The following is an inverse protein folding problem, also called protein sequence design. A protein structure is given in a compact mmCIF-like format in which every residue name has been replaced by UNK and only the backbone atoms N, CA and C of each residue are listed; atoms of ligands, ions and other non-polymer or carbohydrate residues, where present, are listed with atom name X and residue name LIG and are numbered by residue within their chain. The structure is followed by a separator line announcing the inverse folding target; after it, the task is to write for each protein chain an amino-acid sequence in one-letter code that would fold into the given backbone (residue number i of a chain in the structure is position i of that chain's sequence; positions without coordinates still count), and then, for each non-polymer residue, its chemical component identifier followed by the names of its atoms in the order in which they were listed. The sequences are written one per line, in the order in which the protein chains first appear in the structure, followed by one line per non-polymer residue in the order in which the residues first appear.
data_IF_762168544682
#
_entry.id   IF_762168544682
#
_cell.length_a   1.000
_cell.length_b   1.000
_cell.length_c   1.000
_cell.angle_alpha   90.00
_cell.angle_beta   90.00
_cell.angle_gamma   90.00
#
_symmetry.space_group_name_H-M   'P 1'
#
loop_
_entity.id
_entity.type
_entity.pdbx_description
1 polymer ?
#
# COMPACT_ATOMS: atom_id res chain seq x y z
N UNK A 1 -16.25 12.50 -13.88
CA UNK A 1 -15.05 12.94 -14.31
C UNK A 1 -13.95 12.16 -14.10
N UNK A 2 -13.10 12.27 -15.73
CA UNK A 2 -12.51 11.10 -15.30
C UNK A 2 -11.33 11.24 -14.36
N UNK A 3 -10.91 10.02 -13.68
CA UNK A 3 -9.73 10.54 -12.69
C UNK A 3 -8.11 9.88 -13.14
N UNK A 4 -7.66 9.47 -14.14
CA UNK A 4 -6.80 8.61 -14.62
C UNK A 4 -5.58 9.79 -15.42
N UNK A 5 -5.35 10.79 -14.55
CA UNK A 5 -4.74 11.73 -15.37
C UNK A 5 -2.96 11.82 -14.28
N UNK A 6 -2.21 12.32 -14.81
CA UNK A 6 -0.86 12.44 -14.29
C UNK A 6 -0.59 14.22 -14.36
N UNK A 7 -0.04 14.60 -12.88
CA UNK A 7 -0.06 15.90 -12.49
C UNK A 7 1.74 15.58 -12.54
N UNK A 8 2.69 16.88 -12.68
CA UNK A 8 3.99 16.91 -12.40
C UNK A 8 4.44 18.56 -12.83
N UNK A 9 5.47 18.92 -11.85
CA UNK A 9 6.12 20.50 -12.02
C UNK A 9 7.37 20.09 -12.79
N UNK A 10 7.70 21.04 -13.56
CA UNK A 10 8.75 20.86 -14.27
C UNK A 10 9.63 22.50 -14.56
N UNK A 11 11.05 22.43 -14.20
CA UNK A 11 11.55 24.20 -14.38
C UNK A 11 12.78 23.71 -15.06
N UNK A 12 12.19 24.66 -16.55
CA UNK A 12 13.49 24.72 -17.42
C UNK A 12 14.31 26.66 -17.22
N UNK A 13 15.68 26.35 -17.23
CA UNK A 13 16.52 27.39 -17.50
C UNK A 13 17.17 27.65 -18.89
N UNK A 14 17.21 28.74 -19.25
CA UNK A 14 17.60 28.80 -20.58
C UNK A 14 18.15 30.35 -20.79
N UNK A 15 18.47 30.74 -22.24
CA UNK A 15 18.15 32.21 -22.69
C UNK A 15 17.66 31.84 -24.00
N UNK A 16 17.17 33.45 -24.69
CA UNK A 16 17.05 33.79 -25.81
C UNK A 16 17.31 34.87 -26.06
N UNK A 17 17.81 35.12 -27.11
CA UNK A 17 18.07 36.16 -28.26
C UNK A 17 16.97 36.26 -28.88
N UNK A 18 16.11 37.79 -28.39
CA UNK A 18 14.87 38.10 -29.17
C UNK A 18 15.12 38.95 -30.48
N UNK A 19 14.54 39.16 -31.44
CA UNK A 19 14.58 39.59 -32.64
C UNK A 19 14.56 41.15 -32.32
N UNK A 20 15.72 41.81 -32.99
CA UNK A 20 16.16 43.30 -32.67
C UNK A 20 16.87 43.26 -31.64
N UNK A 21 17.53 42.48 -31.10
CA UNK A 21 18.43 42.23 -29.91
C UNK A 21 19.62 41.60 -30.30
N UNK A 22 21.07 42.49 -30.14
CA UNK A 22 22.23 41.52 -30.39
C UNK A 22 22.42 40.66 -29.22
N UNK A 23 22.17 40.80 -27.66
CA UNK A 23 22.14 40.64 -26.73
C UNK A 23 21.24 39.14 -26.45
N UNK A 24 22.04 37.93 -25.93
CA UNK A 24 21.45 36.89 -25.03
C UNK A 24 20.94 37.45 -23.43
N UNK A 25 18.90 36.98 -23.13
CA UNK A 25 19.12 36.91 -21.85
C UNK A 25 18.57 35.85 -21.41
N UNK A 26 18.98 35.65 -20.12
CA UNK A 26 18.26 34.47 -19.15
C UNK A 26 16.84 34.34 -18.77
N UNK A 27 16.40 32.75 -19.32
CA UNK A 27 14.92 32.58 -19.14
C UNK A 27 14.74 31.51 -18.56
N UNK A 28 13.79 31.45 -17.82
CA UNK A 28 13.11 30.71 -16.79
C UNK A 28 11.74 30.47 -17.11
N UNK A 29 11.32 29.22 -16.89
CA UNK A 29 10.14 28.57 -16.93
C UNK A 29 9.67 28.06 -15.80
N UNK A 30 8.68 27.87 -15.21
CA UNK A 30 8.52 27.19 -13.60
C UNK A 30 7.06 26.95 -14.41
N UNK A 31 7.08 25.38 -14.63
CA UNK A 31 5.57 24.96 -15.43
C UNK A 31 5.11 23.62 -14.39
N UNK A 32 3.67 23.59 -14.46
CA UNK A 32 2.71 22.86 -14.19
C UNK A 32 1.97 21.76 -15.45
N UNK A 33 2.02 20.49 -15.63
CA UNK A 33 1.90 19.63 -16.49
C UNK A 33 1.00 19.10 -16.18
N UNK A 34 -0.28 18.91 -16.57
CA UNK A 34 -1.27 17.79 -16.03
C UNK A 34 -1.90 17.40 -17.88
N UNK A 35 -1.73 15.95 -17.48
CA UNK A 35 -1.98 15.05 -18.86
C UNK A 35 -3.78 14.48 -18.05
N UNK A 36 -4.44 14.05 -19.14
CA UNK A 36 -6.06 13.67 -18.24
C UNK A 36 -5.69 11.72 -18.42
N UNK A 37 -4.36 11.42 -18.48
CA UNK A 37 -3.79 9.97 -18.71
C UNK A 37 -2.81 9.67 -18.10
N UNK A 38 -2.44 8.68 -17.67
CA UNK A 38 -1.26 8.34 -16.84
C UNK A 38 0.02 8.58 -18.15
N UNK A 39 0.94 9.19 -18.13
CA UNK A 39 1.93 9.01 -18.92
C UNK A 39 3.13 8.06 -18.79
N UNK A 40 2.83 7.42 -20.41
CA UNK A 40 3.84 6.11 -20.38
C UNK A 40 4.33 6.15 -21.91
N UNK A 41 6.13 5.90 -21.20
CA UNK A 41 7.14 6.23 -22.29
C UNK A 41 6.79 5.31 -23.59
N UNK A 42 6.19 4.52 -24.01
CA UNK A 42 5.72 3.75 -25.25
C UNK A 42 4.47 4.41 -25.72
N UNK A 43 3.70 5.79 -25.32
CA UNK A 43 2.63 6.22 -25.88
C UNK A 43 2.92 7.95 -26.10
N UNK A 44 1.76 8.55 -27.05
CA UNK A 44 1.90 9.59 -26.91
C UNK A 44 1.17 10.17 -26.10
N UNK A 45 1.27 11.27 -25.20
CA UNK A 45 0.47 11.44 -24.12
C UNK A 45 0.52 13.29 -24.54
N UNK A 46 -0.80 13.76 -24.42
CA UNK A 46 -0.54 15.52 -24.66
C UNK A 46 -1.12 15.92 -23.21
N UNK A 47 -0.50 16.80 -22.23
CA UNK A 47 -0.59 17.52 -21.42
C UNK A 47 -1.06 19.44 -21.13
N UNK A 48 -1.90 19.68 -21.07
CA UNK A 48 -1.99 21.02 -20.54
C UNK A 48 -0.67 21.69 -19.62
N UNK A 49 -0.52 22.52 -20.09
CA UNK A 49 1.02 23.39 -19.68
C UNK A 49 0.39 25.06 -18.56
N UNK A 50 0.28 24.71 -17.49
CA UNK A 50 0.21 26.23 -17.15
C UNK A 50 1.23 26.69 -15.87
N UNK A 51 1.87 27.55 -15.90
CA UNK A 51 3.21 28.40 -15.26
C UNK A 51 3.60 29.58 -15.72
N UNK A 52 4.92 29.69 -14.99
CA UNK A 52 5.39 31.22 -14.87
C UNK A 52 6.42 31.43 -16.32
N UNK A 53 6.63 32.48 -16.96
CA UNK A 53 7.65 32.64 -17.76
C UNK A 53 8.44 33.76 -17.44
N UNK A 54 9.63 34.24 -17.15
CA UNK A 54 10.34 34.87 -16.94
C UNK A 54 11.27 35.18 -17.70
N UNK A 55 11.52 36.22 -18.38
CA UNK A 55 12.56 36.61 -19.87
C UNK A 55 13.60 38.37 -18.57
N UNK A 56 14.91 38.11 -18.42
CA UNK A 56 15.31 39.15 -17.60
C UNK A 56 15.28 40.01 -18.47
N UNK A 57 14.91 41.58 -17.72
CA UNK A 57 14.51 42.59 -18.08
C UNK A 57 13.41 42.87 -18.98
N UNK A 58 12.48 42.06 -19.19
CA UNK A 58 12.02 42.65 -19.88
C UNK A 58 10.36 41.49 -19.63
N UNK A 59 9.95 40.47 -19.08
CA UNK A 59 8.70 39.86 -18.51
C UNK A 59 8.89 38.79 -17.51
N UNK A 60 7.87 38.84 -16.75
CA UNK A 60 7.39 37.85 -15.81
C UNK A 60 6.12 37.39 -15.52
N UNK A 61 5.47 37.00 -16.82
CA UNK A 61 4.14 36.37 -16.58
C UNK A 61 3.62 35.36 -15.52
N UNK A 62 3.17 35.26 -15.04
CA UNK A 62 2.94 34.40 -14.07
C UNK A 62 1.59 33.23 -14.44
N UNK A 63 1.20 33.71 -15.68
CA UNK A 63 0.06 33.26 -16.34
C UNK A 63 0.01 32.71 -17.45
N UNK A 64 1.43 32.04 -18.12
CA UNK A 64 1.19 31.45 -19.30
C UNK A 64 0.78 29.92 -19.41
N UNK A 65 0.10 29.93 -20.16
CA UNK A 65 -0.91 28.43 -20.64
C UNK A 65 -0.47 27.66 -21.66
N UNK A 66 0.04 26.47 -22.13
CA UNK A 66 0.33 25.41 -23.32
C UNK A 66 -0.16 24.10 -23.48
N UNK A 67 0.95 23.45 -24.08
CA UNK A 67 0.42 22.32 -24.40
C UNK A 67 1.93 21.91 -24.57
N UNK A 68 2.17 20.24 -23.97
CA UNK A 68 3.12 19.49 -24.07
C UNK A 68 2.69 17.99 -24.68
N UNK A 69 3.32 17.60 -25.34
CA UNK A 69 3.49 16.41 -26.34
C UNK A 69 4.35 16.00 -25.61
N UNK A 70 4.03 14.20 -24.88
CA UNK A 70 5.31 13.65 -24.51
C UNK A 70 4.91 12.24 -25.27
N UNK A 71 6.49 12.22 -25.95
CA UNK A 71 6.25 10.87 -26.81
C UNK A 71 7.34 10.56 -27.39
N UNK A 72 8.00 9.88 -26.29
CA UNK A 72 9.18 9.70 -26.02
C UNK A 72 9.87 8.09 -27.04
N UNK A 73 9.24 7.32 -26.88
CA UNK A 73 9.46 6.28 -27.68
C UNK A 73 9.16 6.00 -29.33
N UNK A 74 7.34 5.69 -29.07
CA UNK A 74 6.47 6.20 -30.14
C UNK A 74 7.28 7.53 -31.32
N UNK A 75 7.51 8.66 -30.80
CA UNK A 75 7.95 9.60 -31.35
C UNK A 75 8.91 10.34 -31.51
N UNK A 76 9.88 9.74 -30.35
CA UNK A 76 11.22 10.41 -29.98
C UNK A 76 11.16 11.86 -30.19
N UNK A 77 10.18 12.55 -28.99
CA UNK A 77 9.56 13.80 -29.45
C UNK A 77 9.14 14.07 -28.23
N UNK A 78 9.82 15.12 -27.55
CA UNK A 78 8.65 15.68 -26.38
C UNK A 78 8.60 17.30 -26.79
N UNK A 79 7.44 17.92 -27.20
CA UNK A 79 6.90 19.36 -27.75
C UNK A 79 6.57 20.41 -27.14
N UNK A 80 6.70 21.07 -26.65
CA UNK A 80 6.02 22.89 -26.19
C UNK A 80 5.62 23.36 -26.74
N UNK A 81 4.52 24.15 -26.52
CA UNK A 81 3.72 25.38 -27.01
C UNK A 81 2.96 25.89 -26.13
N UNK A 82 3.87 27.06 -25.66
CA UNK A 82 3.48 27.78 -24.38
C UNK A 82 3.10 29.34 -24.73
N UNK A 83 2.07 29.71 -24.30
CA UNK A 83 1.72 31.04 -24.38
C UNK A 83 1.75 31.75 -23.91
N UNK A 84 2.31 33.21 -23.58
CA UNK A 84 2.54 33.94 -22.44
C UNK A 84 2.94 35.20 -23.09
N UNK A 85 2.15 36.49 -22.49
CA UNK A 85 2.63 37.33 -22.33
C UNK A 85 3.84 38.40 -22.33
N UNK A 86 4.42 39.52 -23.34
CA UNK A 86 5.82 40.39 -23.05
C UNK A 86 5.60 41.51 -23.02
N UNK A 87 5.32 42.17 -22.28
CA UNK A 87 5.13 43.89 -22.07
C UNK A 87 4.07 44.35 -23.08
N UNK A 88 2.86 43.86 -22.82
CA UNK A 88 1.33 43.61 -23.38
C UNK A 88 1.47 43.26 -24.78
N UNK A 89 2.44 42.37 -25.25
CA UNK A 89 2.26 41.57 -26.62
C UNK A 89 2.16 39.85 -26.15
N UNK A 90 1.25 39.12 -26.74
CA UNK A 90 1.20 37.81 -26.92
C UNK A 90 2.28 37.18 -27.75
N UNK A 91 3.16 36.30 -26.87
CA UNK A 91 3.94 35.72 -27.80
C UNK A 91 3.67 33.94 -27.10
N UNK A 92 4.01 32.78 -28.56
CA UNK A 92 4.05 31.39 -28.58
C UNK A 92 5.26 31.12 -28.47
N UNK A 93 5.88 30.12 -27.34
CA UNK A 93 6.67 29.69 -27.22
C UNK A 93 6.74 27.83 -28.21
N UNK A 94 7.58 27.82 -28.90
CA UNK A 94 7.86 26.54 -30.08
C UNK A 94 9.14 26.02 -29.52
N UNK A 95 8.76 24.91 -28.95
CA UNK A 95 10.01 24.44 -28.87
C UNK A 95 9.65 22.38 -28.84
N UNK A 96 10.94 21.82 -28.95
CA UNK A 96 11.05 19.98 -29.19
C UNK A 96 12.04 19.70 -28.72
N UNK A 97 12.37 18.43 -28.15
CA UNK A 97 13.49 17.91 -27.55
C UNK A 97 13.36 16.71 -28.30
N UNK A 98 14.56 16.35 -29.19
CA UNK A 98 14.68 15.01 -29.51
C UNK A 98 15.14 14.21 -29.32
N UNK A 99 14.54 13.34 -29.27
CA UNK A 99 15.26 12.15 -27.81
C UNK A 99 15.92 11.19 -29.02
N UNK A 100 17.52 10.92 -28.66
CA UNK A 100 18.40 10.16 -28.94
C UNK A 100 18.70 8.60 -28.14
N UNK A 101 18.89 7.77 -28.76
CA UNK A 101 19.28 6.24 -27.84
C UNK A 101 21.04 6.54 -27.67
N UNK A 102 21.64 7.47 -28.54
CA UNK A 102 23.03 7.59 -28.44
C UNK A 102 23.68 8.50 -27.02
N UNK A 103 22.84 9.15 -27.09
CA UNK A 103 22.75 10.54 -26.15
C UNK A 103 21.63 10.79 -25.01
N UNK A 104 21.16 9.81 -24.15
CA UNK A 104 19.86 9.97 -23.85
C UNK A 104 19.43 11.34 -22.64
N UNK A 105 20.71 11.54 -21.85
CA UNK A 105 20.95 12.88 -20.64
C UNK A 105 20.54 13.56 -21.91
N UNK A 106 21.76 14.17 -22.67
CA UNK A 106 21.85 15.85 -23.54
C UNK A 106 19.96 15.83 -24.23
N UNK A 107 19.68 14.66 -24.74
CA UNK A 107 18.61 14.45 -25.99
C UNK A 107 17.62 14.68 -24.98
N UNK A 108 17.39 14.45 -23.63
CA UNK A 108 16.23 14.64 -22.76
C UNK A 108 16.16 15.77 -21.99
N UNK A 109 17.25 16.58 -21.77
CA UNK A 109 17.38 17.92 -21.26
C UNK A 109 17.65 18.79 -21.46
N UNK A 110 18.43 19.13 -23.39
CA UNK A 110 18.24 20.28 -24.10
C UNK A 110 16.25 20.73 -24.81
N UNK A 111 16.26 21.79 -24.56
CA UNK A 111 15.18 22.23 -25.57
C UNK A 111 15.28 23.48 -26.13
N UNK A 112 15.88 23.65 -27.41
CA UNK A 112 15.87 24.60 -28.80
C UNK A 112 14.44 24.80 -28.64
N UNK A 113 13.89 26.69 -28.89
CA UNK A 113 12.47 26.87 -28.78
C UNK A 113 12.98 27.84 -29.86
N UNK A 114 11.65 28.56 -30.39
CA UNK A 114 11.31 29.76 -30.93
C UNK A 114 10.43 30.61 -30.69
N UNK A 115 10.09 31.89 -30.64
CA UNK A 115 9.53 33.05 -29.96
C UNK A 115 8.50 33.04 -31.56
N UNK A 116 7.14 32.83 -31.47
CA UNK A 116 6.39 33.49 -32.61
C UNK A 116 5.48 34.67 -32.12
N UNK A 117 5.40 35.78 -32.54
CA UNK A 117 4.18 36.46 -32.34
C UNK A 117 3.41 36.57 -33.73
N UNK A 118 2.16 36.57 -33.69
CA UNK A 118 1.25 36.79 -34.84
C UNK A 118 1.38 35.12 -35.63
N UNK A 119 2.40 34.47 -35.29
CA UNK A 119 3.32 33.35 -36.33
C UNK A 119 4.46 33.80 -37.05
N UNK A 120 4.60 35.00 -36.87
CA UNK A 120 6.10 35.49 -37.20
C UNK A 120 7.07 35.49 -36.40
N UNK A 121 8.83 34.87 -36.48
CA UNK A 121 9.47 34.98 -35.80
C UNK A 121 9.34 36.02 -34.93
N UNK A 122 9.83 36.16 -33.71
CA UNK A 122 10.27 37.18 -32.60
C UNK A 122 11.45 37.01 -31.72
N UNK A 123 12.23 35.94 -32.08
CA UNK A 123 13.25 35.18 -31.18
C UNK A 123 13.60 33.80 -31.10
N UNK A 124 14.55 33.27 -30.85
CA UNK A 124 15.14 32.11 -30.64
C UNK A 124 15.55 31.88 -29.29
N UNK A 125 15.84 30.41 -28.91
CA UNK A 125 16.94 30.22 -27.84
C UNK A 125 16.89 28.99 -27.29
N UNK A 126 17.42 28.48 -26.17
CA UNK A 126 17.43 27.15 -25.76
C UNK A 126 17.40 27.43 -24.44
N UNK A 127 16.79 26.13 -23.87
CA UNK A 127 16.46 26.00 -22.74
C UNK A 127 16.54 24.46 -21.97
N UNK A 128 17.31 24.63 -20.81
CA UNK A 128 17.53 23.48 -20.17
C UNK A 128 17.36 22.94 -19.23
N UNK A 129 16.96 21.63 -19.01
CA UNK A 129 16.50 21.04 -17.38
C UNK A 129 17.44 21.24 -16.49
N UNK A 130 17.75 21.78 -15.57
CA UNK A 130 18.95 21.71 -14.60
C UNK A 130 18.96 20.00 -13.90
N UNK A 131 19.61 19.18 -14.27
CA UNK A 131 19.86 18.06 -13.96
C UNK A 131 20.08 17.69 -12.43
N UNK A 132 21.40 18.90 -12.01
CA UNK A 132 22.00 18.61 -10.60
C UNK A 132 20.85 19.34 -9.49
N UNK A 133 20.23 20.15 -9.68
CA UNK A 133 19.17 20.79 -9.00
C UNK A 133 17.78 20.75 -9.09
N UNK A 134 17.57 20.30 -10.04
CA UNK A 134 15.76 20.10 -10.71
C UNK A 134 15.35 18.70 -10.61
N UNK A 135 16.21 17.65 -10.38
CA UNK A 135 15.95 15.91 -10.82
C UNK A 135 14.94 15.85 -9.69
N UNK A 136 15.52 15.70 -8.59
CA UNK A 136 15.19 15.62 -7.35
C UNK A 136 13.33 15.88 -7.19
N UNK A 137 13.41 17.34 -7.12
CA UNK A 137 12.13 18.12 -7.34
C UNK A 137 11.21 17.45 -7.85
N UNK A 138 11.68 17.55 -9.32
CA UNK A 138 10.87 17.43 -10.47
C UNK A 138 10.27 15.66 -10.10
N UNK A 139 10.91 14.37 -9.96
CA UNK A 139 10.79 13.32 -9.71
C UNK A 139 9.43 13.44 -8.36
N UNK A 140 9.75 13.63 -7.63
CA UNK A 140 9.23 14.25 -5.99
C UNK A 140 7.72 14.86 -6.49
N UNK A 141 7.44 15.65 -7.50
CA UNK A 141 6.35 16.49 -7.82
C UNK A 141 5.40 15.63 -8.54
N UNK A 142 5.55 14.68 -9.01
CA UNK A 142 4.64 13.72 -10.09
C UNK A 142 3.46 12.77 -9.02
N UNK A 143 2.12 13.57 -9.19
CA UNK A 143 1.16 12.74 -8.71
C UNK A 143 0.18 11.97 -10.02
N UNK A 144 -0.22 10.36 -9.62
CA UNK A 144 -0.41 9.75 -10.42
C UNK A 144 -1.95 9.78 -9.69
N UNK A 145 -2.98 8.96 -10.52
CA UNK A 145 -4.16 9.04 -10.42
C UNK A 145 -4.66 8.04 -9.10
N UNK A 146 -4.95 9.05 -8.08
CA UNK A 146 -5.38 7.67 -7.16
C UNK A 146 -7.05 6.78 -7.86
N UNK A 147 -6.13 5.67 -7.70
CA UNK A 147 -6.96 4.68 -8.04
C UNK A 147 -8.97 5.01 -7.26
N UNK A 148 -9.59 5.50 -8.02
CA UNK A 148 -11.22 5.49 -8.05
C UNK A 148 -11.63 4.34 -7.07
N UNK A 149 -12.01 4.11 -6.33
CA UNK A 149 -12.65 2.71 -5.67
C UNK A 149 -12.50 1.48 -6.33
N UNK A 150 -11.35 0.99 -5.72
CA UNK A 150 -11.28 -0.77 -5.95
C UNK A 150 -12.59 -0.90 -5.64
N UNK A 151 -13.16 -1.66 -6.50
CA UNK A 151 -14.53 -2.32 -6.53
C UNK A 151 -14.86 -3.16 -4.87
N UNK A 152 -15.52 -2.71 -3.72
CA UNK A 152 -15.62 -3.62 -2.66
C UNK A 152 -15.82 -5.22 -2.79
N UNK A 153 -15.04 -5.72 -2.66
CA UNK A 153 -14.99 -7.08 -2.99
C UNK A 153 -13.82 -7.93 -4.41
N UNK A 154 -13.14 -7.00 -4.80
CA UNK A 154 -12.44 -7.48 -5.64
C UNK A 154 -11.20 -8.16 -4.99
N UNK A 155 -10.69 -7.94 -4.10
CA UNK A 155 -9.48 -8.25 -3.20
C UNK A 155 -10.52 -10.10 -2.34
N UNK A 156 -11.76 -9.93 -2.41
CA UNK A 156 -12.22 -10.67 -1.94
C UNK A 156 -12.28 -11.90 -2.82
N UNK A 157 -12.52 -12.12 -3.54
CA UNK A 157 -12.61 -13.01 -4.78
C UNK A 157 -11.25 -14.27 -4.62
N UNK A 158 -11.76 -15.85 -4.13
CA UNK A 158 -10.73 -16.56 -4.27
C UNK A 158 -10.00 -16.34 -5.73
N UNK A 159 -8.68 -16.69 -5.58
CA UNK A 159 -6.98 -16.47 -6.57
C UNK A 159 -7.16 -18.26 -6.34
N UNK A 160 -7.13 -19.15 -5.62
CA UNK A 160 -6.91 -20.40 -6.16
C UNK A 160 -7.30 -20.99 -7.48
N UNK A 161 -6.77 -21.60 -8.21
CA UNK A 161 -7.42 -21.64 -9.45
C UNK A 161 -7.26 -23.59 -9.65
N UNK A 162 -7.24 -23.96 -8.56
CA UNK A 162 -7.07 -25.55 -8.68
C UNK A 162 -6.01 -25.92 -8.50
N UNK A 163 -4.80 -25.35 -8.38
CA UNK A 163 -3.72 -25.95 -8.48
C UNK A 163 -2.79 -26.31 -6.90
N UNK A 164 -2.60 -27.56 -6.71
CA UNK A 164 -1.77 -28.10 -5.93
C UNK A 164 -0.90 -26.93 -5.09
N UNK A 165 -0.37 -27.54 -3.97
CA UNK A 165 0.72 -26.63 -2.99
C UNK A 165 0.63 -24.96 -2.69
N UNK A 166 -1.01 -25.33 -2.50
CA UNK A 166 -1.44 -23.78 -2.29
C UNK A 166 -2.50 -23.26 -0.79
N UNK A 167 -2.14 -22.62 -0.43
CA UNK A 167 -3.10 -21.92 1.20
C UNK A 167 -3.69 -20.94 0.58
N UNK A 168 -5.05 -20.48 0.88
CA UNK A 168 -5.32 -19.47 0.88
C UNK A 168 -6.47 -18.85 1.65
N UNK A 169 -6.25 -17.77 2.73
CA UNK A 169 -7.24 -17.48 3.74
C UNK A 169 -7.74 -16.26 3.73
N UNK A 170 -8.92 -16.24 4.12
CA UNK A 170 -9.55 -15.36 4.39
C UNK A 170 -10.17 -15.23 6.14
N UNK A 171 -9.54 -14.13 6.69
CA UNK A 171 -9.63 -14.10 8.39
C UNK A 171 -10.28 -12.96 8.47
N UNK A 172 -11.28 -12.62 9.20
CA UNK A 172 -12.17 -11.09 9.61
C UNK A 172 -11.23 -11.39 11.85
N UNK A 173 -10.67 -10.08 11.77
CA UNK A 173 -10.65 -9.69 13.18
C UNK A 173 -10.86 -8.48 14.08
N UNK A 174 -12.32 -8.65 14.55
CA UNK A 174 -12.70 -7.54 15.31
C UNK A 174 -12.85 -7.08 17.21
N UNK A 175 -13.22 -6.12 17.63
CA UNK A 175 -13.19 -5.73 18.92
C UNK A 175 -14.70 -4.92 19.11
N UNK A 176 -15.38 -5.82 19.60
CA UNK A 176 -16.48 -5.20 20.33
C UNK A 176 -16.09 -4.09 21.12
N UNK A 177 -16.42 -2.77 20.83
CA UNK A 177 -16.40 -1.15 21.66
C UNK A 177 -17.18 -1.50 22.85
N UNK A 178 -18.42 -1.98 23.07
CA UNK A 178 -19.00 -2.34 23.83
C UNK A 178 -18.52 -3.14 25.01
N UNK A 179 -17.98 -4.12 24.84
CA UNK A 179 -17.57 -5.34 25.93
C UNK A 179 -15.95 -5.21 26.11
N UNK A 180 -15.16 -5.05 25.16
CA UNK A 180 -13.87 -5.20 24.79
C UNK A 180 -13.51 -6.81 24.79
N UNK A 181 -14.20 -7.40 23.70
CA UNK A 181 -14.33 -8.71 23.26
C UNK A 181 -13.73 -8.96 21.87
N UNK A 182 -13.00 -9.47 21.75
CA UNK A 182 -12.42 -9.93 20.36
C UNK A 182 -13.44 -11.07 19.62
N UNK A 183 -13.20 -11.33 18.45
CA UNK A 183 -13.64 -12.27 17.85
C UNK A 183 -12.96 -12.12 16.42
N UNK A 184 -12.43 -13.51 16.53
CA UNK A 184 -12.00 -13.87 14.81
C UNK A 184 -12.92 -15.18 14.39
N UNK A 185 -12.50 -14.89 12.94
CA UNK A 185 -13.59 -15.70 11.91
C UNK A 185 -11.93 -16.13 10.87
N UNK A 186 -11.73 -17.52 11.11
CA UNK A 186 -10.75 -17.72 10.02
C UNK A 186 -11.25 -18.71 9.36
N UNK A 187 -11.19 -18.25 7.54
CA UNK A 187 -11.29 -19.50 6.51
C UNK A 187 -10.06 -19.97 6.05
N UNK A 188 -9.99 -20.89 5.93
CA UNK A 188 -8.96 -21.72 4.95
C UNK A 188 -9.00 -22.20 3.82
N UNK A 189 -8.22 -22.62 2.89
CA UNK A 189 -8.43 -23.30 1.69
C UNK A 189 -6.70 -24.00 1.19
N UNK A 190 -6.75 -25.76 1.75
CA UNK A 190 -5.63 -25.79 1.62
C UNK A 190 -5.84 -26.80 0.49
N UNK A 191 -4.57 -26.93 -0.52
CA UNK A 191 -4.59 -27.66 -1.98
C UNK A 191 -3.43 -27.96 -1.58
N UNK A 192 -3.36 -29.71 -0.90
CA UNK A 192 -1.99 -30.07 -0.70
C UNK A 192 -0.92 -30.72 -1.88
N UNK A 193 0.16 -31.07 -1.90
CA UNK A 193 1.31 -31.35 -2.96
C UNK A 193 1.53 -32.76 -3.18
N UNK A 194 0.82 -33.59 -2.54
CA UNK A 194 0.70 -35.24 -2.74
C UNK A 194 -0.35 -35.58 -2.95
N UNK A 195 -1.01 -35.01 -3.70
CA UNK A 195 -2.03 -35.55 -5.22
C UNK A 195 -3.80 -35.70 -4.51
N UNK A 196 -3.68 -35.37 -3.41
CA UNK A 196 -4.81 -35.57 -1.84
C UNK A 196 -6.19 -33.99 -2.54
N UNK A 197 -7.12 -34.57 -2.45
CA UNK A 197 -7.82 -33.46 -2.85
C UNK A 197 -7.48 -31.95 -1.70
N UNK A 198 -7.84 -30.93 -2.16
CA UNK A 198 -8.47 -29.32 -1.82
C UNK A 198 -9.57 -29.54 -0.80
N UNK A 199 -9.17 -28.98 0.48
CA UNK A 199 -9.93 -28.86 1.24
C UNK A 199 -10.45 -27.55 1.62
N UNK A 200 -11.44 -27.52 2.25
CA UNK A 200 -11.54 -25.89 2.97
C UNK A 200 -11.90 -26.37 4.36
N UNK A 201 -11.78 -25.03 5.18
CA UNK A 201 -12.12 -25.73 6.58
C UNK A 201 -11.65 -24.19 7.52
N UNK A 202 -11.87 -24.23 8.57
CA UNK A 202 -11.33 -22.91 9.55
C UNK A 202 -11.97 -22.97 11.22
N UNK A 203 -11.89 -21.48 11.46
CA UNK A 203 -12.62 -21.27 12.87
C UNK A 203 -12.75 -20.02 13.14
N UNK A 204 -14.03 -19.97 14.27
CA UNK A 204 -14.44 -18.87 14.79
C UNK A 204 -14.48 -19.15 16.30
N UNK A 205 -13.67 -18.09 17.08
CA UNK A 205 -12.83 -17.54 18.00
C UNK A 205 -13.68 -16.43 18.54
N UNK A 206 -13.97 -16.36 20.03
CA UNK A 206 -13.57 -15.07 20.85
C UNK A 206 -13.06 -14.90 22.22
N UNK A 207 -12.86 -14.31 22.41
CA UNK A 207 -11.87 -13.53 23.37
C UNK A 207 -12.47 -12.29 24.43
N UNK A 208 -13.09 -13.04 25.75
CA UNK A 208 -13.85 -11.69 26.38
C UNK A 208 -12.42 -11.65 27.13
N UNK A 209 -12.82 -9.99 27.28
CA UNK A 209 -11.82 -9.52 28.16
C UNK A 209 -11.51 -9.91 29.56
N UNK A 210 -12.42 -10.79 30.33
CA UNK A 210 -12.97 -11.62 31.10
C UNK A 210 -13.46 -12.68 31.30
N UNK A 211 -12.77 -14.27 31.49
CA UNK A 211 -12.83 -15.36 30.98
C UNK A 211 -11.68 -16.29 29.70
N UNK A 212 -12.85 -17.30 29.87
CA UNK A 212 -11.27 -18.46 28.65
C UNK A 212 -11.69 -17.75 27.33
N UNK A 213 -10.99 -17.66 26.81
CA UNK A 213 -10.75 -18.04 24.97
C UNK A 213 -11.93 -18.95 24.65
N UNK A 214 -12.52 -18.75 23.85
CA UNK A 214 -13.96 -19.99 22.67
C UNK A 214 -13.61 -20.27 22.00
N UNK A 215 -13.34 -21.23 21.25
CA UNK A 215 -13.40 -21.41 19.98
C UNK A 215 -13.68 -22.50 18.94
N UNK A 216 -14.27 -22.84 18.03
CA UNK A 216 -14.61 -23.42 17.57
C UNK A 216 -14.14 -23.83 16.09
N UNK A 217 -14.03 -25.24 15.34
CA UNK A 217 -13.71 -26.02 13.96
C UNK A 217 -15.07 -25.84 13.43
N UNK A 218 -14.81 -25.88 12.08
CA UNK A 218 -15.44 -26.35 11.34
C UNK A 218 -14.78 -27.12 10.17
N UNK A 219 -15.47 -28.09 9.30
CA UNK A 219 -14.44 -28.61 8.16
C UNK A 219 -13.98 -29.57 8.77
N UNK A 220 -12.94 -29.98 8.03
CA UNK A 220 -12.64 -30.21 6.85
C UNK A 220 -13.54 -30.79 6.01
N UNK A 221 -13.91 -29.72 4.60
CA UNK A 221 -15.31 -29.97 3.78
C UNK A 221 -13.74 -30.17 2.21
N UNK A 222 -14.42 -30.85 1.18
CA UNK A 222 -13.91 -30.78 -0.24
C UNK A 222 -13.90 -29.26 -0.52
N UNK A 223 -12.89 -28.75 -1.58
CA UNK A 223 -12.76 -27.22 -1.48
C UNK A 223 -13.89 -26.72 -2.75
N UNK A 224 -14.20 -26.10 -3.06
CA UNK A 224 -15.10 -25.74 -4.52
C UNK A 224 -14.50 -24.51 -4.44
N UNK A 225 -14.60 -23.61 -5.85
CA UNK A 225 -13.90 -22.25 -5.98
C UNK A 225 -15.09 -21.54 -6.25
N UNK A 226 -15.24 -20.33 -5.14
CA UNK A 226 -15.97 -19.32 -5.29
C UNK A 226 -15.61 -18.18 -5.55
N UNK A 227 -16.82 -17.40 -6.41
CA UNK A 227 -16.31 -16.26 -7.33
C UNK A 227 -16.48 -14.82 -6.05
N UNK A 228 -16.64 -14.84 -5.02
CA UNK A 228 -17.21 -13.90 -4.53
C UNK A 228 -16.34 -13.51 -3.47
N UNK A 229 -15.92 -14.92 -3.04
CA UNK A 229 -15.22 -14.85 -1.74
C UNK A 229 -14.69 -16.38 -0.76
N UNK A 230 -14.82 -17.12 -0.30
CA UNK A 230 -15.64 -18.34 0.82
C UNK A 230 -16.51 -18.84 0.50
N UNK A 231 -17.02 -19.95 0.34
CA UNK A 231 -18.34 -20.49 0.64
C UNK A 231 -17.77 -22.57 0.91
N UNK A 232 -18.48 -22.60 2.37
CA UNK A 232 -17.81 -24.10 2.38
C UNK A 232 -18.93 -24.50 3.73
N UNK A 233 -19.24 -25.46 3.61
CA UNK A 233 -20.38 -26.20 4.36
C UNK A 233 -21.10 -25.09 5.72
N UNK A 234 -22.27 -24.37 4.59
CA UNK A 234 -23.01 -23.11 5.34
C UNK A 234 -22.47 -22.04 5.48
N UNK A 235 -20.80 -21.75 5.80
CA UNK A 235 -19.92 -20.58 5.96
C UNK A 235 -19.20 -19.61 4.41
N UNK A 236 -20.29 -18.62 4.70
CA UNK A 236 -19.78 -17.72 3.81
C UNK A 236 -18.96 -16.09 3.82
N UNK A 237 -18.15 -16.25 3.26
CA UNK A 237 -17.51 -14.73 3.17
C UNK A 237 -17.80 -13.80 2.01
N UNK A 238 -18.84 -13.05 1.99
CA UNK A 238 -18.60 -12.61 0.64
C UNK A 238 -18.78 -11.15 0.88
N UNK A 239 -18.12 -10.12 0.01
CA UNK A 239 -18.31 -8.46 -0.05
C UNK A 239 -20.14 -8.05 0.54
N UNK A 240 -19.36 -7.88 2.11
CA UNK A 240 -20.31 -6.86 2.89
C UNK A 240 -21.35 -8.10 3.86
N UNK A 241 -20.68 -9.44 4.02
CA UNK A 241 -21.57 -10.26 4.70
C UNK A 241 -20.27 -11.69 4.78
N UNK A 242 -20.77 -11.82 6.27
CA UNK A 242 -19.78 -12.88 6.72
C UNK A 242 -21.19 -13.68 7.58
N UNK A 243 -21.39 -15.07 7.64
CA UNK A 243 -22.23 -15.62 7.85
C UNK A 243 -21.73 -17.62 8.22
N UNK A 244 -21.85 -17.84 8.79
CA UNK A 244 -21.70 -19.49 9.30
C UNK A 244 -22.03 -19.48 10.51
N UNK A 245 -21.93 -21.26 10.80
CA UNK A 245 -21.87 -21.97 11.98
C UNK A 245 -20.29 -23.04 11.88
N UNK A 246 -19.89 -23.25 13.79
CA UNK A 246 -18.87 -24.42 13.63
C UNK A 246 -19.13 -24.14 15.67
N UNK A 247 -19.74 -25.84 15.74
CA UNK A 247 -20.16 -26.30 16.84
C UNK A 247 -21.30 -25.65 17.47
N UNK A 248 -20.94 -24.81 18.79
CA UNK A 248 -22.06 -24.15 19.50
C UNK A 248 -21.92 -22.58 18.72
N UNK A 249 -21.00 -22.31 17.93
CA UNK A 249 -20.61 -21.00 17.18
C UNK A 249 -21.72 -20.70 16.25
N UNK A 250 -22.64 -19.55 15.92
CA UNK A 250 -23.06 -19.34 14.91
C UNK A 250 -22.92 -17.27 14.93
N UNK A 251 -22.71 -17.05 13.58
CA UNK A 251 -22.39 -15.53 12.92
C UNK A 251 -23.05 -14.76 11.68
N UNK A 252 -23.73 -13.92 11.98
CA UNK A 252 -24.07 -13.75 10.69
C UNK A 252 -23.66 -11.85 11.12
N UNK A 253 -23.06 -11.34 10.33
CA UNK A 253 -22.57 -10.06 10.87
C UNK A 253 -22.19 -9.25 9.21
N UNK A 254 -22.49 -7.98 8.40
CA UNK A 254 -22.97 -6.86 7.59
C UNK A 254 -21.20 -6.44 8.27
N UNK A 255 -20.40 -6.47 7.15
CA UNK A 255 -19.07 -5.66 6.98
C UNK A 255 -19.58 -4.59 5.95
N UNK A 256 -18.67 -3.35 7.05
CA UNK A 256 -18.77 -2.26 6.14
C UNK A 256 -17.25 -1.44 5.59
N UNK A 257 -16.79 -1.73 4.63
CA UNK A 257 -15.16 -1.53 4.81
C UNK A 257 -15.12 -0.11 4.24
N UNK A 258 -13.78 0.74 5.06
CA UNK A 258 -13.71 1.63 4.91
C UNK A 258 -12.10 2.09 4.85
N UNK A 259 -11.94 2.84 3.63
CA UNK A 259 -10.66 3.00 2.98
C UNK A 259 -9.88 2.10 1.86
N UNK A 260 -8.59 3.27 1.52
CA UNK A 260 -8.42 1.91 0.38
C UNK A 260 -7.85 0.94 1.08
N UNK A 261 -7.55 -0.44 0.34
CA UNK A 261 -6.67 -1.64 0.22
C UNK A 261 -5.17 -1.37 0.58
N UNK A 262 -4.84 -1.83 1.96
CA UNK A 262 -4.05 -1.81 2.45
C UNK A 262 -2.82 -3.11 2.33
N UNK A 263 -1.93 -3.05 1.43
CA UNK A 263 -1.21 -3.86 1.12
C UNK A 263 0.23 -4.01 2.10
N UNK A 264 0.38 -5.13 3.02
CA UNK A 264 1.36 -5.32 3.82
C UNK A 264 2.45 -5.45 3.24
N UNK A 265 2.44 -6.32 2.46
CA UNK A 265 3.16 -6.76 1.55
C UNK A 265 3.94 -5.87 0.37
N UNK A 266 4.88 -5.85 -0.56
CA UNK A 266 4.81 -4.96 -1.56
C UNK A 266 3.87 -5.67 -2.67
N UNK A 267 2.79 -4.16 -3.22
CA UNK A 267 1.27 -5.04 -4.11
C UNK A 267 2.13 -5.96 -5.12
N UNK A 268 3.42 -5.88 -5.98
CA UNK A 268 3.67 -6.58 -6.85
C UNK A 268 3.40 -8.39 -6.28
N UNK A 269 3.82 -8.64 -4.73
CA UNK A 269 3.63 -9.75 -4.52
C UNK A 269 2.46 -10.76 -4.59
N UNK A 270 1.18 -9.82 -4.25
CA UNK A 270 -0.28 -10.43 -4.42
C UNK A 270 -0.73 -10.45 -5.74
N UNK A 271 0.03 -10.12 -6.71
CA UNK A 271 -0.59 -10.14 -8.04
C UNK A 271 0.12 -11.19 -8.89
N UNK A 272 1.33 -11.80 -7.84
CA UNK A 272 2.58 -12.61 -8.67
C UNK A 272 3.32 -13.21 -7.91
N UNK A 273 2.79 -14.36 -7.14
CA UNK A 273 3.23 -15.36 -5.95
C UNK A 273 4.25 -15.75 -5.73
N UNK A 274 4.97 -15.09 -5.74
CA UNK A 274 6.20 -15.13 -6.02
C UNK A 274 7.22 -15.50 -4.31
N UNK A 275 6.61 -14.34 -3.50
CA UNK A 275 7.03 -14.85 -2.44
C UNK A 275 6.14 -15.95 -1.44
N UNK A 276 6.78 -16.70 -0.53
CA UNK A 276 6.14 -17.92 0.30
C UNK A 276 4.85 -17.85 0.34
N UNK A 277 4.30 -16.46 1.12
CA UNK A 277 3.16 -15.93 1.21
C UNK A 277 2.90 -14.51 0.72
N UNK A 278 1.65 -13.71 0.81
CA UNK A 278 1.85 -12.49 0.67
C UNK A 278 -0.09 -12.16 1.58
N UNK A 279 0.32 -11.04 2.16
CA UNK A 279 -0.79 -10.41 3.11
C UNK A 279 -1.12 -9.11 2.66
N UNK A 280 -2.87 -9.14 2.98
CA UNK A 280 -2.96 -7.72 2.55
C UNK A 280 -4.46 -7.94 3.03
N UNK A 281 -5.03 -6.19 3.27
CA UNK A 281 -6.43 -5.94 3.60
C UNK A 281 -6.90 -5.28 2.49
N UNK A 282 -8.02 -5.94 2.08
CA UNK A 282 -8.91 -5.62 1.34
C UNK A 282 -9.44 -4.13 0.93
N UNK A 283 -10.01 -3.44 2.85
CA UNK A 283 -9.96 -2.40 3.05
C UNK A 283 -8.97 -2.14 4.39
N UNK A 284 -8.59 -0.92 4.46
CA UNK A 284 -7.70 -0.60 5.49
C UNK A 284 -8.51 -0.64 6.86
N UNK A 285 -9.65 -0.59 6.68
CA UNK A 285 -10.44 -0.33 7.80
C UNK A 285 -11.73 -1.19 7.70
N UNK A 286 -12.75 -1.99 8.40
CA UNK A 286 -13.78 -2.36 8.86
C UNK A 286 -14.29 -1.85 10.06
N UNK A 287 -15.26 -1.69 9.84
CA UNK A 287 -16.96 -1.69 10.98
C UNK A 287 -17.77 -3.23 10.50
N UNK A 288 -18.06 -3.62 11.93
CA UNK A 288 -18.90 -4.75 11.60
C UNK A 288 -20.28 -4.26 12.52
N UNK A 289 -21.13 -5.30 11.86
CA UNK A 289 -22.48 -4.81 12.81
C UNK A 289 -23.39 -6.16 12.78
N UNK A 290 -24.05 -7.01 13.56
CA UNK A 290 -25.05 -8.20 13.29
C UNK A 290 -24.87 -8.89 14.80
N UNK A 291 -24.39 -10.14 14.66
CA UNK A 291 -24.24 -10.80 15.97
C UNK A 291 -23.66 -12.40 15.70
N UNK A 292 -23.11 -12.59 17.03
CA UNK A 292 -22.17 -13.75 16.86
C UNK A 292 -22.44 -14.66 18.28
N UNK A 293 -23.25 -15.75 18.24
CA UNK A 293 -23.36 -16.78 19.34
C UNK A 293 -22.12 -17.69 19.44
N UNK A 294 -21.93 -18.07 20.69
CA UNK A 294 -20.17 -18.47 21.06
C UNK A 294 -20.69 -19.42 22.61
N UNK A 295 -22.23 -20.00 22.40
CA UNK A 295 -22.62 -20.74 23.70
C UNK A 295 -23.72 -20.97 23.74
N UNK A 296 -24.14 -21.44 24.84
CA UNK A 296 -25.97 -21.78 25.50
C UNK A 296 -26.34 -20.39 26.12
N UNK A 297 -27.53 -19.57 25.14
CA UNK A 297 -27.53 -18.29 25.73
C UNK A 297 -26.54 -17.30 25.89
N UNK A 298 -25.65 -17.26 25.02
CA UNK A 298 -24.16 -15.98 24.92
C UNK A 298 -24.49 -15.79 23.49
N UNK A 299 -24.39 -13.94 23.65
CA UNK A 299 -24.71 -13.64 22.54
C UNK A 299 -24.09 -11.94 22.27
N UNK A 300 -22.51 -11.88 21.43
CA UNK A 300 -22.46 -10.55 21.13
C UNK A 300 -22.85 -9.86 19.99
N UNK A 301 -23.76 -8.64 20.21
CA UNK A 301 -24.40 -8.27 19.66
C UNK A 301 -23.28 -6.80 19.22
N UNK A 302 -22.72 -6.80 17.89
CA UNK A 302 -22.05 -5.96 16.73
C UNK A 302 -22.94 -4.64 16.80
N UNK A 303 -22.31 -3.28 17.11
CA UNK A 303 -22.70 -2.44 16.64
C UNK A 303 -21.50 -1.69 16.33
N UNK A 304 -21.68 -1.32 15.32
CA UNK A 304 -20.23 -0.74 14.40
C UNK A 304 -18.74 -1.25 15.62
N UNK A 305 -18.75 -2.79 15.55
CA UNK A 305 -17.20 -2.79 15.77
C UNK A 305 -15.90 -2.51 14.75
N UNK A 306 -14.99 -2.19 15.08
CA UNK A 306 -14.21 -1.82 14.32
C UNK A 306 -13.24 -3.39 14.52
N UNK A 307 -12.77 -3.42 12.83
CA UNK A 307 -11.67 -4.30 12.61
C UNK A 307 -10.63 -4.34 11.48
N UNK A 308 -10.95 -5.18 10.93
CA UNK A 308 -10.02 -5.92 9.90
C UNK A 308 -10.36 -7.29 8.94
N UNK A 309 -10.89 -7.33 8.20
CA UNK A 309 -10.86 -8.45 6.88
C UNK A 309 -9.67 -8.86 6.28
N UNK A 310 -8.89 -9.68 5.77
CA UNK A 310 -7.92 -9.61 5.53
C UNK A 310 -7.62 -11.05 4.63
N UNK A 311 -6.76 -11.21 3.54
CA UNK A 311 -6.36 -12.02 3.31
C UNK A 311 -5.26 -12.42 2.55
N UNK A 312 -4.82 -13.99 3.29
CA UNK A 312 -3.25 -14.43 2.59
C UNK A 312 -3.17 -15.36 1.37
N UNK A 313 -2.48 -15.13 0.45
CA UNK A 313 -2.13 -16.53 -0.60
C UNK A 313 -0.76 -16.63 -0.65
N UNK A 314 -0.42 -18.00 -0.42
CA UNK A 314 0.60 -18.65 -0.61
C UNK A 314 0.71 -20.05 -0.91
N UNK A 315 1.82 -20.74 -0.33
CA UNK A 315 2.49 -21.92 -0.66
C UNK A 315 1.95 -22.24 0.85
N UNK A 316 2.29 -22.06 1.95
CA UNK A 316 1.97 -22.32 2.77
C UNK A 316 2.82 -20.99 4.60
N UNK A 317 2.96 -21.20 5.49
CA UNK A 317 3.38 -20.62 6.59
C UNK A 317 4.66 -20.45 6.26
N UNK A 318 5.45 -19.45 7.27
CA UNK A 318 6.62 -19.05 8.08
C UNK A 318 6.88 -19.81 8.41
N UNK A 319 8.20 -20.47 8.56
CA UNK A 319 8.90 -20.72 9.73
C UNK A 319 8.78 -20.47 11.28
N UNK A 320 8.64 -19.26 11.49
CA UNK A 320 8.05 -18.61 12.14
C UNK A 320 7.94 -17.22 11.97
N UNK A 321 6.97 -16.69 12.17
CA UNK A 321 6.11 -15.32 12.30
C UNK A 321 5.52 -14.77 13.55
N UNK A 322 5.49 -13.56 13.36
CA UNK A 322 4.54 -12.61 14.22
C UNK A 322 3.39 -11.34 13.07
N UNK A 323 2.42 -11.35 13.62
CA UNK A 323 1.24 -10.54 13.01
C UNK A 323 0.57 -9.76 13.92
N UNK A 324 0.72 -8.49 13.49
CA UNK A 324 0.05 -7.64 14.65
C UNK A 324 -1.23 -6.26 13.48
N UNK A 325 -2.23 -6.80 14.17
CA UNK A 325 -3.14 -5.53 13.35
C UNK A 325 -3.15 -4.89 14.66
N UNK A 326 -3.39 -3.35 14.70
CA UNK A 326 -3.97 -2.43 15.68
C UNK A 326 -4.40 -1.63 15.32
N UNK A 327 -5.97 -0.93 15.54
CA UNK A 327 -6.80 0.11 15.81
C UNK A 327 -5.73 1.54 16.61
N UNK A 328 -5.08 2.44 16.30
CA UNK A 328 -4.63 3.82 16.95
C UNK A 328 -5.77 4.46 16.88
N UNK A 329 -6.59 4.35 16.46
CA UNK A 329 -8.09 5.58 16.71
C UNK A 329 -7.53 6.67 15.70
N UNK A 330 -8.57 7.39 15.51
CA UNK A 330 -9.02 8.60 14.31
C UNK A 330 -8.60 8.09 13.05
N UNK A 331 -9.06 6.58 12.91
CA UNK A 331 -8.21 6.17 11.41
C UNK A 331 -7.52 6.06 11.21
N UNK A 332 -5.97 6.32 12.23
CA UNK A 332 -5.32 5.52 12.04
C UNK A 332 -5.01 3.98 12.59
N UNK A 333 -4.00 3.43 11.99
CA UNK A 333 -4.03 1.98 12.27
C UNK A 333 -2.04 1.75 11.74
N UNK A 334 -1.87 0.63 12.77
CA UNK A 334 -1.03 -0.22 12.33
C UNK A 334 -1.07 -1.71 12.32
N UNK A 335 -0.18 -2.19 11.02
CA UNK A 335 -0.47 -3.78 10.24
C UNK A 335 0.63 -4.23 10.20
N UNK A 336 1.78 -5.03 10.77
CA UNK A 336 2.67 -6.02 10.72
C UNK A 336 2.72 -7.39 10.25
N UNK A 337 3.49 -7.79 9.65
CA UNK A 337 4.40 -9.27 9.50
C UNK A 337 5.75 -9.14 9.83
N UNK A 338 6.47 -10.20 10.38
CA UNK A 338 7.67 -10.18 10.78
C UNK A 338 7.48 -11.75 10.29
N UNK A 339 8.19 -12.03 9.53
CA UNK A 339 8.48 -13.86 8.94
C UNK A 339 9.88 -14.32 8.83
N UNK A 340 10.15 -15.37 9.09
CA UNK A 340 11.49 -16.13 9.00
C UNK A 340 10.67 -17.37 7.84
N UNK A 341 11.60 -17.13 6.56
CA UNK A 341 11.62 -17.99 5.44
C UNK A 341 11.79 -19.32 5.79
N UNK A 342 10.60 -19.87 4.93
CA UNK A 342 10.88 -21.87 4.35
C UNK A 342 12.02 -21.88 3.75
N UNK A 343 12.06 -21.37 3.00
CA UNK A 343 13.07 -21.79 1.50
C UNK A 343 14.52 -21.65 1.79
N UNK A 344 15.33 -22.59 1.09
CA UNK A 344 16.73 -22.76 1.55
C UNK A 344 17.56 -21.95 1.42
N UNK A 345 18.17 -21.56 2.59
CA UNK A 345 19.01 -20.04 3.05
C UNK A 345 18.35 -18.92 3.11
N UNK A 346 17.32 -18.76 3.11
CA UNK A 346 16.21 -17.61 3.92
C UNK A 346 15.74 -17.83 5.01
N UNK A 347 15.93 -19.54 5.68
CA UNK A 347 15.60 -19.75 6.67
C UNK A 347 16.78 -19.65 7.97
N UNK A 348 17.90 -19.11 7.28
CA UNK A 348 18.79 -18.70 8.40
C UNK A 348 18.73 -17.19 8.99
N UNK A 349 17.86 -16.49 7.98
CA UNK A 349 18.18 -14.67 8.11
C UNK A 349 16.71 -14.57 9.27
N UNK A 350 17.68 -12.97 9.55
CA UNK A 350 16.71 -12.77 10.68
C UNK A 350 15.22 -12.14 9.95
N UNK A 351 14.06 -12.52 11.14
CA UNK A 351 12.43 -12.53 10.00
C UNK A 351 13.04 -10.73 9.57
N UNK A 352 12.27 -10.80 8.51
CA UNK A 352 11.32 -9.96 7.56
C UNK A 352 10.40 -9.58 8.20
N UNK A 353 10.57 -7.97 8.09
CA UNK A 353 9.53 -7.31 8.62
C UNK A 353 8.88 -6.41 7.72
N UNK A 354 7.75 -6.18 7.60
CA UNK A 354 6.83 -5.48 6.48
C UNK A 354 5.59 -5.18 7.39
N UNK A 355 5.76 -3.34 7.19
CA UNK A 355 4.70 -2.64 8.27
C UNK A 355 4.60 -1.86 8.03
N UNK A 356 3.27 -1.40 7.59
CA UNK A 356 2.05 0.00 7.31
C UNK A 356 1.72 0.33 8.12
N UNK A 357 2.38 1.42 8.54
CA UNK A 357 1.67 2.57 9.23
C UNK A 357 0.42 3.63 8.65
N UNK A 358 -1.12 3.13 8.33
CA UNK A 358 -1.63 4.05 8.08
C UNK A 358 -1.77 5.52 8.98
N UNK A 359 -1.56 6.61 9.01
CA UNK A 359 -1.53 7.59 9.67
C UNK A 359 -2.24 9.23 8.57
N UNK A 360 -2.99 9.79 9.26
CA UNK A 360 -3.97 10.77 8.70
C UNK A 360 -4.05 10.90 7.14
N UNK A 361 -4.51 9.50 6.90
CA UNK A 361 -4.88 9.32 5.39
C UNK A 361 -3.66 9.18 4.44
N UNK A 362 -2.59 8.97 5.18
CA UNK A 362 -1.09 8.49 4.43
C UNK A 362 0.04 7.41 4.94
N UNK A 363 0.30 6.73 4.38
CA UNK A 363 0.91 4.81 4.64
C UNK A 363 1.97 5.39 4.87
N UNK A 364 2.82 4.96 5.92
CA UNK A 364 4.19 4.97 6.27
C UNK A 364 5.07 3.42 6.58
N UNK A 365 6.31 3.48 6.00
CA UNK A 365 6.71 3.63 4.97
C UNK A 365 5.94 3.89 3.90
N UNK A 366 6.13 5.01 2.89
CA UNK A 366 5.47 5.52 1.70
C UNK A 366 4.85 3.90 0.33
N UNK A 367 6.44 3.16 0.86
CA UNK A 367 6.57 1.71 0.06
C UNK A 367 6.72 0.67 0.64
N UNK A 368 6.12 -0.53 0.56
CA UNK A 368 6.17 -1.42 1.28
C UNK A 368 7.68 -2.57 1.59
N UNK A 369 8.64 -2.34 0.14
CA UNK A 369 10.02 -2.68 -0.17
C UNK A 369 10.54 -2.36 1.17
N UNK A 370 10.28 -0.91 1.48
CA UNK A 370 11.17 0.00 2.23
C UNK A 370 11.50 -0.58 3.55
N UNK A 371 10.16 -1.43 4.22
CA UNK A 371 10.65 -2.45 5.51
C UNK A 371 11.99 -3.85 5.13
N UNK A 372 11.43 -4.35 4.10
CA UNK A 372 12.27 -5.52 3.58
C UNK A 372 13.46 -5.53 2.79
N UNK A 373 13.81 -4.64 2.16
CA UNK A 373 14.95 -4.39 1.53
C UNK A 373 16.37 -3.38 2.45
N UNK A 374 15.71 -3.14 3.54
CA UNK A 374 16.90 -2.43 5.26
C UNK A 374 17.91 -3.51 4.94
N UNK A 375 17.76 -4.98 4.83
CA UNK A 375 18.65 -6.37 5.40
C UNK A 375 20.01 -6.08 5.59
N UNK A 376 20.77 -4.95 4.74
CA UNK A 376 22.10 -4.65 4.87
C UNK A 376 22.87 -3.44 5.46
N UNK A 377 22.18 -2.81 6.01
CA UNK A 377 22.47 -1.42 6.59
C UNK A 377 21.80 -0.82 8.06
N UNK A 378 22.51 -0.07 8.55
CA UNK A 378 22.04 0.50 9.88
C UNK A 378 20.92 1.47 10.03
N UNK A 379 19.59 1.01 10.75
CA UNK A 379 18.40 1.43 10.43
C UNK A 379 17.21 0.79 10.20
N UNK A 380 17.48 -0.24 9.65
CA UNK A 380 16.22 -1.68 8.86
C UNK A 380 15.63 -1.88 10.21
N UNK A 381 14.44 -2.77 9.25
CA UNK A 381 13.12 -2.75 10.49
C UNK A 381 13.98 -4.26 11.09
N UNK A 382 13.62 -4.49 12.36
CA UNK A 382 14.61 -5.75 13.03
C UNK A 382 12.93 -6.35 13.97
N UNK A 383 13.19 -7.72 14.29
CA UNK A 383 12.03 -8.14 15.37
C UNK A 383 12.21 -9.21 16.05
N UNK A 384 12.10 -9.16 17.00
CA UNK A 384 12.55 -10.14 18.29
C UNK A 384 10.77 -10.80 18.18
N UNK A 385 11.07 -12.03 17.83
CA UNK A 385 10.01 -13.09 17.91
C UNK A 385 9.97 -13.14 19.57
N UNK A 386 8.79 -13.95 19.50
CA UNK A 386 8.65 -14.66 21.26
C UNK A 386 7.35 -14.05 21.95
N UNK A 387 7.01 -14.94 22.86
CA UNK A 387 5.78 -15.42 24.14
C UNK A 387 6.73 -14.94 25.25
N UNK A 388 5.65 -14.44 26.12
CA UNK A 388 4.60 -13.78 26.05
C UNK A 388 4.72 -12.27 25.37
N UNK A 389 5.96 -11.84 24.62
CA UNK A 389 6.15 -10.74 24.64
C UNK A 389 7.37 -10.63 23.17
N UNK A 390 6.87 -10.00 22.17
CA UNK A 390 7.95 -9.80 21.08
C UNK A 390 7.54 -8.12 20.35
N UNK A 391 8.82 -7.85 19.78
CA UNK A 391 9.06 -6.48 19.25
C UNK A 391 9.51 -6.21 18.27
N UNK A 392 8.91 -5.53 17.46
CA UNK A 392 9.70 -4.62 16.53
C UNK A 392 10.28 -3.37 16.41
N UNK A 393 11.54 -3.19 15.53
CA UNK A 393 11.79 -1.38 15.76
C UNK A 393 12.35 -1.26 13.96
N UNK A 394 12.62 -0.42 13.43
CA UNK A 394 12.80 0.12 12.49
C UNK A 394 12.90 1.95 12.07
N UNK A 395 13.48 2.02 11.05
CA UNK A 395 12.92 3.33 10.60
C UNK A 395 13.34 3.61 8.84
N UNK A 396 12.60 4.46 8.45
CA UNK A 396 12.51 4.82 7.06
C UNK A 396 12.27 6.45 6.77
N UNK A 397 13.23 6.76 6.03
CA UNK A 397 13.32 8.14 6.57
C UNK A 397 13.53 9.00 7.54
N UNK A 398 13.37 9.79 8.28
CA UNK A 398 13.71 10.96 8.99
C UNK A 398 12.38 10.10 10.31
N UNK A 399 11.87 9.03 10.10
CA UNK A 399 11.42 8.61 11.27
C UNK A 399 11.61 7.30 11.57
N UNK A 400 11.56 6.64 12.83
CA UNK A 400 11.79 5.48 13.07
C UNK A 400 10.12 5.16 14.38
N UNK A 401 10.31 3.70 14.35
CA UNK A 401 9.15 3.19 15.19
C UNK A 401 10.08 2.03 16.02
N UNK A 402 9.31 2.05 17.09
CA UNK A 402 9.20 0.90 18.21
C UNK A 402 8.35 0.09 18.50
N UNK A 403 7.65 -1.31 18.38
CA UNK A 403 6.66 -1.38 18.42
C UNK A 403 6.57 -2.85 19.54
N UNK A 404 6.25 -2.99 20.78
CA UNK A 404 5.95 -3.80 21.82
C UNK A 404 4.75 -4.39 21.95
N UNK A 405 4.11 -6.09 21.64
CA UNK A 405 3.14 -6.39 21.79
C UNK A 405 3.61 -7.65 23.30
N UNK A 406 2.52 -7.43 23.99
CA UNK A 406 2.12 -8.38 24.91
C UNK A 406 1.34 -9.36 24.73
N UNK A 407 1.64 -10.36 24.82
CA UNK A 407 0.21 -11.35 24.34
C UNK A 407 0.62 -12.27 25.69
N UNK A 408 -0.47 -12.42 26.59
CA UNK A 408 -0.50 -13.28 27.48
C UNK A 408 -1.01 -14.79 27.12
N UNK A 409 -0.63 -15.82 28.06
CA UNK A 409 -1.31 -17.10 27.85
C UNK A 409 -2.67 -17.23 27.95
N UNK A 410 -3.33 -16.62 29.24
CA UNK A 410 -4.02 -16.49 29.55
C UNK A 410 -5.76 -16.15 28.23
N UNK A 411 -5.04 -15.56 27.29
CA UNK A 411 -5.43 -14.35 26.52
C UNK A 411 -5.24 -14.96 24.93
N UNK A 412 -4.92 -16.10 25.09
CA UNK A 412 -4.11 -16.95 23.67
C UNK A 412 -4.96 -18.22 23.30
N UNK A 413 -4.93 -18.14 22.32
CA UNK A 413 -5.15 -19.34 21.56
C UNK A 413 -4.46 -19.90 20.54
N UNK A 414 -3.86 -21.31 21.17
CA UNK A 414 -2.93 -21.90 20.27
C UNK A 414 -3.80 -22.97 19.14
N UNK A 415 -3.46 -23.31 17.75
CA UNK A 415 -4.31 -23.37 16.98
C UNK A 415 -3.27 -24.41 15.77
N UNK A 416 -3.24 -25.46 15.71
CA UNK A 416 -2.91 -26.96 14.32
C UNK A 416 -2.92 -26.28 13.60
N UNK A 417 -1.90 -25.84 12.38
CA UNK A 417 -2.32 -25.89 11.10
C UNK A 417 -1.55 -26.36 10.22
N UNK A 418 -1.72 -27.28 9.11
CA UNK A 418 -1.19 -28.25 8.35
C UNK A 418 -0.72 -27.24 6.58
N UNK A 419 0.43 -27.36 6.34
CA UNK A 419 0.46 -26.54 5.13
C UNK A 419 0.53 -27.42 3.97
N UNK A 420 0.15 -26.80 2.81
CA UNK A 420 0.03 -27.86 1.52
C UNK A 420 1.12 -28.82 1.54
N UNK A 421 2.21 -28.78 1.70
CA UNK A 421 3.37 -29.62 1.82
C UNK A 421 3.55 -30.73 2.86
N UNK A 422 2.26 -30.78 3.78
CA UNK A 422 1.91 -31.68 4.84
C UNK A 422 2.55 -31.44 6.30
N UNK A 423 3.35 -30.09 6.21
CA UNK A 423 4.24 -29.31 7.50
C UNK A 423 3.60 -28.77 8.26
N UNK A 424 3.30 -29.20 9.83
CA UNK A 424 2.93 -28.93 10.76
C UNK A 424 3.58 -27.51 11.65
N UNK A 425 2.45 -25.94 12.12
CA UNK A 425 2.78 -25.09 12.20
C UNK A 425 1.85 -25.07 13.87
N UNK A 426 1.97 -24.28 14.52
CA UNK A 426 0.96 -24.35 15.99
C UNK A 426 0.98 -22.59 15.90
N UNK A 427 -0.06 -21.90 15.80
CA UNK A 427 -0.49 -20.51 15.66
C UNK A 427 -1.02 -20.71 16.91
N UNK A 428 0.08 -19.25 17.82
CA UNK A 428 -0.80 -18.79 18.71
C UNK A 428 -1.26 -17.41 18.74
N UNK A 429 -3.07 -17.36 18.43
CA UNK A 429 -3.66 -16.29 18.09
C UNK A 429 -3.99 -15.29 19.45
N UNK A 430 -4.04 -14.09 19.57
CA UNK A 430 -5.11 -13.16 20.35
C UNK A 430 -5.32 -12.22 20.16
N UNK A 431 -7.06 -11.85 19.91
CA UNK A 431 -7.48 -11.02 19.84
C UNK A 431 -7.87 -9.58 20.87
N UNK A 432 -6.93 -10.06 21.94
CA UNK A 432 -6.81 -8.83 23.00
C UNK A 432 -5.66 -8.89 23.95
N UNK A 433 -4.57 -8.66 23.35
CA UNK A 433 -3.34 -8.48 22.99
C UNK A 433 -3.09 -6.89 23.76
N UNK A 434 -1.95 -7.04 24.55
CA UNK A 434 -1.61 -5.33 24.49
C UNK A 434 -0.46 -4.77 23.81
N UNK A 435 -0.73 -3.67 22.94
CA UNK A 435 0.68 -3.28 22.54
C UNK A 435 1.17 -1.77 22.82
N UNK A 436 2.38 -1.59 22.72
CA UNK A 436 3.08 -0.24 23.27
C UNK A 436 3.66 -0.04 22.09
N UNK A 437 3.23 1.22 20.92
CA UNK A 437 3.70 2.16 19.65
C UNK A 437 4.68 3.58 19.92
N UNK A 438 5.37 3.57 19.68
CA UNK A 438 6.09 4.65 20.05
C UNK A 438 6.82 5.13 18.88
N UNK A 439 6.42 6.33 17.95
CA UNK A 439 6.74 6.82 16.39
C UNK A 439 7.76 8.06 16.98
N UNK A 440 8.48 8.12 16.61
CA UNK A 440 9.67 9.20 16.66
C UNK A 440 9.92 9.94 15.40
N UNK A 441 10.62 11.25 15.23
CA UNK A 441 10.96 11.93 14.21
C UNK A 441 12.33 12.61 14.61
N UNK A 442 13.39 12.18 13.38
CA UNK A 442 14.55 13.11 13.22
C UNK A 442 14.42 15.03 13.23
N UNK A 443 15.15 15.55 14.08
CA UNK A 443 15.46 16.68 14.40
C UNK A 443 16.71 17.10 14.66
N UNK A 444 17.49 16.56 14.33
CA UNK A 444 18.79 16.09 15.06
C UNK A 444 19.28 15.68 16.68
N UNK A 445 18.64 15.09 16.85
CA UNK A 445 17.81 13.98 17.95
C UNK A 445 16.37 13.49 17.37
N UNK A 446 16.27 12.71 17.86
CA UNK A 446 14.71 11.35 17.72
C UNK A 446 14.14 12.75 18.96
N UNK A 447 12.73 13.20 18.51
CA UNK A 447 11.62 13.57 19.46
C UNK A 447 10.34 12.65 19.26
N UNK A 448 9.77 12.27 20.33
CA UNK A 448 8.45 11.65 20.04
C UNK A 448 7.82 12.85 19.08
N UNK A 449 7.11 11.90 18.21
CA UNK A 449 5.83 12.29 16.93
C UNK A 449 4.53 11.50 17.53
N UNK A 450 4.41 10.53 17.78
CA UNK A 450 3.18 9.80 18.34
C UNK A 450 4.03 8.50 19.96
N UNK A 451 2.43 8.43 20.67
CA UNK A 451 2.80 7.58 21.45
C UNK A 451 1.30 6.55 21.51
N UNK A 452 1.12 5.33 21.15
CA UNK A 452 0.36 4.93 21.72
C UNK A 452 0.00 3.70 22.13
N UNK A 453 -1.06 3.72 22.87
CA UNK A 453 -0.96 2.27 24.15
C UNK A 453 -2.69 1.82 23.95
N UNK A 454 -2.31 0.16 23.63
CA UNK A 454 -3.70 -0.42 23.89
C UNK A 454 -3.31 -1.20 24.53
N UNK A 455 -4.95 -1.20 25.29
CA UNK A 455 -4.86 -2.46 26.16
C UNK A 455 -5.97 -3.09 26.12
N UNK A 456 -5.76 -4.59 25.65
CA UNK A 456 -7.07 -5.79 25.38
C UNK A 456 -7.65 -5.92 24.24
N UNK A 457 -6.57 -4.64 23.04
CA UNK A 457 -7.65 -3.93 22.14
C UNK A 457 -6.62 -4.93 20.71
N UNK A 458 -5.49 -5.12 20.82
CA UNK A 458 -4.24 -5.43 19.62
C UNK A 458 -4.77 -6.70 19.28
N UNK A 459 -4.67 -7.03 18.41
CA UNK A 459 -4.83 -8.35 17.33
C UNK A 459 -3.54 -9.00 16.62
N UNK A 460 -2.80 -9.73 17.10
CA UNK A 460 -1.79 -10.34 17.13
C UNK A 460 -1.51 -12.17 17.48
N UNK A 461 -0.45 -12.34 16.72
CA UNK A 461 -0.36 -13.78 16.36
C UNK A 461 1.19 -14.10 16.24
N UNK A 462 1.46 -15.14 16.95
CA UNK A 462 3.15 -16.23 17.01
C UNK A 462 2.64 -16.78 16.35
N UNK A 463 3.67 -17.45 15.46
CA UNK A 463 3.51 -19.12 14.79
C UNK A 463 4.52 -19.18 14.71
N UNK A 464 5.09 -20.46 15.12
CA UNK A 464 6.11 -20.95 14.28
C UNK A 464 6.12 -22.86 14.48
N UNK A 465 7.05 -23.45 13.75
CA UNK A 465 7.10 -25.13 13.13
C UNK A 465 7.62 -25.49 14.58
#
# INVERSE_FOLDING_TARGET
MSTRGTEFRETLLGRVRLDGEDRERPVRLDLVARAGTVVLPHRTTLARLTGRVRIAGRADDADATGELEISPLARRRIRYRITFSLEGRRLELDGWKSLSPARPVTSMTVLPYSLLEDGRPAGEGTLRFPLGTGLLPFLTSFRFPRTSADHPGRHLAARWDGRPGRTEVWYTTLTDPATGTGVWLHHEVVAPTDGSAAYAHGWAAVFPPNGPVRHARFGPVPATRDTEGYAADGVRVAPGTLSGSAGPFTWSLTETPQGPPLHTFPRWSWRHPWLPASHMLPASRCRYTGTVRYGEGEQLRLDGAFGASARIYGHGNASRWAWLHADLGGGDLLEIVAAVSTRPGLDRLPPLVFLRLLRGGRTWPGRAERTAVGWAGAGRFTSDLGLPRWRVTGRAGLRRIRVTVYQPEERTLALDYTDPDGSTAVCRNSESADAEIRLERWWGSWRPEAHWHLTGTAHAEVGER
#
